data_IF_295652676938
#
_entry.id   IF_295652676938
#
_cell.length_a   1.000
_cell.length_b   1.000
_cell.length_c   1.000
_cell.angle_alpha   90.00
_cell.angle_beta   90.00
_cell.angle_gamma   90.00
#
_symmetry.space_group_name_H-M   'P 1'
#
loop_
_entity.id
_entity.type
_entity.pdbx_description
1 polymer ?
#
# COMPACT_ATOMS: atom_id res chain seq x y z
N UNK A 1 -12.25 -13.93 -26.76
CA UNK A 1 -11.30 -14.18 -27.77
C UNK A 1 -9.97 -13.79 -26.97
N UNK A 2 -9.42 -13.42 -25.72
CA UNK A 2 -8.00 -12.97 -25.14
C UNK A 2 -7.53 -13.92 -25.09
N UNK A 3 -7.02 -14.97 -25.74
CA UNK A 3 -6.41 -16.03 -25.65
C UNK A 3 -4.92 -16.27 -26.57
N UNK A 4 -4.89 -15.36 -27.34
CA UNK A 4 -3.75 -15.31 -28.22
C UNK A 4 -2.44 -14.24 -27.92
N UNK A 5 -2.63 -13.13 -26.98
CA UNK A 5 -1.37 -12.69 -26.78
C UNK A 5 -0.88 -12.88 -25.85
N UNK A 6 -1.14 -13.71 -24.92
CA UNK A 6 -0.40 -14.64 -23.83
C UNK A 6 0.28 -15.61 -24.15
N UNK A 7 0.36 -16.26 -25.16
CA UNK A 7 0.85 -17.39 -25.88
C UNK A 7 1.67 -16.94 -26.59
N UNK A 8 1.74 -15.83 -26.95
CA UNK A 8 3.31 -14.94 -27.75
C UNK A 8 4.48 -14.52 -26.99
N UNK A 9 3.54 -13.63 -25.71
CA UNK A 9 4.55 -13.19 -24.84
C UNK A 9 5.85 -14.57 -24.47
N UNK A 10 4.82 -15.32 -24.30
CA UNK A 10 5.54 -16.62 -23.24
C UNK A 10 6.15 -17.53 -24.50
N UNK A 11 6.00 -17.72 -25.47
CA UNK A 11 7.28 -17.52 -26.69
C UNK A 11 8.18 -16.43 -26.50
N UNK A 12 8.24 -15.91 -26.62
CA UNK A 12 9.36 -14.23 -26.88
C UNK A 12 10.05 -14.44 -26.00
N UNK A 13 9.57 -14.64 -24.19
CA UNK A 13 10.30 -14.84 -23.28
C UNK A 13 11.30 -16.59 -23.15
N UNK A 14 11.12 -17.28 -23.86
CA UNK A 14 11.44 -18.38 -23.82
C UNK A 14 12.33 -18.51 -24.99
N UNK A 15 12.21 -17.71 -26.12
CA UNK A 15 13.28 -17.16 -27.21
C UNK A 15 14.56 -16.90 -26.56
N UNK A 16 14.53 -15.69 -25.50
CA UNK A 16 15.14 -14.40 -25.34
C UNK A 16 15.87 -15.38 -23.61
N UNK A 17 15.58 -16.01 -23.00
CA UNK A 17 16.15 -17.51 -22.53
C UNK A 17 17.09 -18.06 -22.67
N UNK A 18 16.60 -18.62 -24.16
CA UNK A 18 17.49 -19.83 -24.69
C UNK A 18 18.48 -18.87 -25.54
N UNK A 19 18.57 -17.99 -25.91
CA UNK A 19 19.32 -17.18 -26.75
C UNK A 19 20.69 -16.71 -25.60
N UNK A 20 20.31 -16.28 -24.12
CA UNK A 20 21.34 -16.07 -23.41
C UNK A 20 22.04 -17.37 -23.06
N UNK A 21 21.53 -18.14 -22.75
CA UNK A 21 21.63 -19.26 -22.56
C UNK A 21 22.70 -20.02 -23.29
N UNK A 22 22.67 -20.29 -24.15
CA UNK A 22 23.29 -20.46 -25.43
C UNK A 22 24.44 -19.17 -25.97
N UNK A 23 24.73 -17.62 -25.55
CA UNK A 23 25.72 -16.95 -25.75
C UNK A 23 26.50 -17.30 -24.17
N UNK A 24 25.87 -17.69 -23.33
CA UNK A 24 27.10 -17.92 -21.69
C UNK A 24 27.74 -19.08 -22.10
N UNK A 25 27.57 -20.28 -22.77
CA UNK A 25 28.01 -21.15 -23.15
C UNK A 25 28.97 -20.93 -24.30
N UNK A 26 28.78 -20.51 -25.22
CA UNK A 26 29.36 -19.87 -26.35
C UNK A 26 30.84 -18.40 -26.11
N UNK A 27 30.84 -17.53 -24.85
CA UNK A 27 31.53 -17.20 -24.04
C UNK A 27 32.19 -17.35 -23.27
N UNK A 28 32.16 -18.98 -22.15
CA UNK A 28 32.48 -19.86 -21.52
C UNK A 28 34.01 -20.52 -22.17
N UNK A 29 34.05 -20.72 -23.59
CA UNK A 29 35.10 -21.58 -24.25
C UNK A 29 34.95 -23.00 -24.25
N UNK A 30 33.64 -23.39 -23.66
CA UNK A 30 33.32 -24.77 -23.66
C UNK A 30 33.56 -25.68 -25.07
N UNK A 31 34.57 -26.24 -25.07
CA UNK A 31 35.22 -27.10 -26.13
C UNK A 31 34.51 -28.52 -25.86
N UNK A 32 33.57 -28.74 -26.75
CA UNK A 32 33.02 -30.39 -27.07
C UNK A 32 33.83 -31.87 -26.89
N UNK A 33 35.09 -31.30 -27.06
CA UNK A 33 36.12 -32.41 -27.50
C UNK A 33 36.20 -33.40 -26.71
N UNK A 34 35.94 -33.62 -25.78
CA UNK A 34 36.39 -34.26 -24.77
C UNK A 34 35.43 -35.11 -23.82
N UNK A 35 33.78 -35.56 -24.26
CA UNK A 35 33.31 -36.84 -23.86
C UNK A 35 32.56 -37.19 -25.43
N UNK A 36 33.57 -38.25 -25.60
CA UNK A 36 33.18 -39.63 -26.54
C UNK A 36 32.03 -39.98 -25.58
N UNK A 37 30.64 -40.07 -26.40
CA UNK A 37 29.63 -40.80 -26.09
C UNK A 37 28.11 -39.69 -25.84
N UNK A 38 28.05 -39.20 -27.14
CA UNK A 38 26.59 -38.07 -27.36
C UNK A 38 26.29 -37.04 -26.71
N UNK A 39 26.45 -36.12 -27.45
CA UNK A 39 25.75 -34.61 -27.53
C UNK A 39 24.18 -34.90 -27.43
N UNK A 40 23.17 -36.29 -27.07
CA UNK A 40 22.21 -36.37 -26.82
C UNK A 40 22.14 -36.31 -25.32
N UNK A 41 23.34 -36.84 -24.37
CA UNK A 41 23.41 -37.04 -23.39
C UNK A 41 23.35 -35.33 -21.95
N UNK A 42 24.36 -34.35 -22.69
CA UNK A 42 24.54 -33.43 -22.45
C UNK A 42 23.03 -32.88 -22.26
N UNK A 43 22.48 -33.05 -23.54
CA UNK A 43 20.89 -31.73 -23.99
C UNK A 43 20.40 -32.46 -22.78
N UNK A 44 19.98 -33.75 -22.81
CA UNK A 44 18.85 -34.51 -21.92
C UNK A 44 19.24 -33.63 -20.30
N UNK A 45 20.48 -33.92 -19.84
CA UNK A 45 21.19 -33.00 -18.45
C UNK A 45 20.70 -31.26 -18.38
N UNK A 46 20.68 -30.92 -19.21
CA UNK A 46 20.60 -29.55 -20.00
C UNK A 46 19.13 -29.01 -19.64
N UNK A 47 18.48 -30.05 -20.14
CA UNK A 47 16.62 -29.87 -20.44
C UNK A 47 16.53 -30.21 -19.12
N UNK A 48 16.77 -31.32 -18.40
CA UNK A 48 16.22 -31.67 -17.35
C UNK A 48 17.02 -30.89 -16.01
N UNK A 49 18.03 -29.53 -15.97
CA UNK A 49 17.86 -28.41 -15.38
C UNK A 49 16.93 -27.66 -15.47
N UNK A 50 16.71 -27.22 -16.77
CA UNK A 50 15.78 -26.32 -17.17
C UNK A 50 14.66 -26.43 -16.54
N UNK A 51 14.23 -27.57 -16.73
CA UNK A 51 12.98 -27.94 -16.46
C UNK A 51 12.26 -28.21 -15.13
N UNK A 52 13.55 -28.09 -14.21
CA UNK A 52 13.89 -28.73 -12.38
C UNK A 52 13.79 -26.59 -12.26
N UNK A 53 14.53 -26.00 -12.84
CA UNK A 53 14.33 -24.62 -12.84
C UNK A 53 13.06 -24.16 -13.05
N UNK A 54 12.84 -24.38 -14.18
CA UNK A 54 11.31 -24.11 -14.23
C UNK A 54 10.39 -24.67 -13.20
N UNK A 55 10.06 -25.57 -12.66
CA UNK A 55 9.09 -25.93 -11.90
C UNK A 55 9.37 -25.35 -10.16
N UNK A 56 10.90 -25.19 -10.43
CA UNK A 56 11.49 -24.55 -8.94
C UNK A 56 11.02 -23.29 -8.85
N UNK A 57 11.14 -22.70 -10.24
CA UNK A 57 11.14 -21.16 -10.71
C UNK A 57 9.42 -20.68 -10.56
N UNK A 58 8.24 -21.58 -10.99
CA UNK A 58 7.12 -21.53 -11.37
C UNK A 58 6.39 -22.34 -9.54
N UNK A 59 6.55 -22.80 -8.81
CA UNK A 59 6.38 -22.93 -7.57
C UNK A 59 6.53 -21.92 -6.50
N UNK A 60 7.64 -20.93 -6.84
CA UNK A 60 8.56 -20.17 -6.37
C UNK A 60 7.20 -18.58 -6.63
N UNK A 61 6.83 -18.49 -8.32
CA UNK A 61 5.96 -18.01 -8.59
C UNK A 61 4.43 -18.14 -8.24
N UNK A 62 4.31 -19.56 -8.05
CA UNK A 62 2.68 -20.03 -7.36
C UNK A 62 2.90 -19.64 -6.35
N UNK A 63 3.79 -19.59 -5.08
CA UNK A 63 3.47 -19.69 -4.10
C UNK A 63 3.23 -17.67 -3.59
N UNK A 64 2.96 -17.15 -4.42
CA UNK A 64 2.58 -15.78 -4.75
C UNK A 64 0.84 -15.68 -4.63
N UNK A 65 0.38 -16.70 -5.13
CA UNK A 65 -0.91 -16.30 -5.34
C UNK A 65 -1.75 -17.20 -4.06
N UNK A 66 -1.81 -16.35 -2.82
CA UNK A 66 -2.59 -16.11 -2.04
C UNK A 66 -4.09 -16.62 -2.27
N UNK A 67 -4.50 -17.89 -2.20
CA UNK A 67 -5.95 -17.80 -1.95
C UNK A 67 -6.93 -16.50 -1.27
N UNK A 68 -7.23 -15.23 -2.76
CA UNK A 68 -7.94 -14.79 -2.66
C UNK A 68 -9.33 -15.30 -2.48
N UNK A 69 -9.69 -16.02 -1.65
CA UNK A 69 -11.08 -15.61 -0.91
C UNK A 69 -11.04 -14.59 -0.72
N UNK A 70 -11.75 -13.51 -1.12
CA UNK A 70 -12.16 -11.78 -0.37
C UNK A 70 -12.25 -11.91 1.02
N UNK A 71 -11.33 -11.32 1.59
CA UNK A 71 -11.74 -11.24 3.01
C UNK A 71 -12.59 -10.13 3.34
N UNK A 72 -13.13 -9.91 4.05
CA UNK A 72 -14.29 -9.13 4.70
C UNK A 72 -13.84 -7.73 4.46
N UNK A 73 -13.99 -7.03 4.23
CA UNK A 73 -13.89 -5.19 4.26
C UNK A 73 -13.50 -5.31 5.59
N UNK A 74 -12.54 -4.01 5.65
CA UNK A 74 -12.31 -3.08 7.13
C UNK A 74 -13.75 -2.21 6.95
N UNK A 75 -14.28 -2.34 8.19
CA UNK A 75 -15.71 -1.40 8.69
C UNK A 75 -14.96 0.26 8.67
N UNK A 76 -16.05 1.01 7.79
CA UNK A 76 -15.18 2.78 8.22
C UNK A 76 -15.59 3.01 9.30
N UNK A 77 -14.63 3.94 9.65
CA UNK A 77 -14.44 4.29 11.19
C UNK A 77 -14.65 5.97 11.36
N UNK A 78 -15.43 6.90 11.65
CA UNK A 78 -15.64 8.00 11.41
C UNK A 78 -15.41 8.45 13.27
N UNK A 79 -14.65 9.32 13.44
CA UNK A 79 -13.88 10.12 14.46
C UNK A 79 -13.82 11.59 14.29
N UNK A 80 -14.64 12.46 14.10
CA UNK A 80 -14.54 13.65 13.57
C UNK A 80 -13.96 14.68 14.36
N UNK A 81 -13.61 14.34 15.59
CA UNK A 81 -12.25 15.09 16.85
C UNK A 81 -11.03 14.98 15.96
N UNK A 82 -10.98 13.91 15.52
CA UNK A 82 -9.39 13.28 14.99
C UNK A 82 -8.80 13.80 13.62
N UNK A 83 -10.03 14.42 13.18
CA UNK A 83 -9.61 15.33 11.85
C UNK A 83 -9.44 16.57 11.51
N UNK A 84 -9.85 17.21 12.54
CA UNK A 84 -10.19 19.00 12.81
C UNK A 84 -9.25 19.02 13.84
N UNK A 85 -8.18 19.66 13.74
CA UNK A 85 -7.49 20.81 14.57
C UNK A 85 -6.61 22.03 13.54
N UNK A 86 -6.84 23.01 13.80
CA UNK A 86 -6.24 23.61 12.64
C UNK A 86 -5.23 25.20 12.63
N UNK A 87 -4.33 24.53 13.18
CA UNK A 87 -3.24 25.20 13.47
C UNK A 87 -2.57 25.90 12.38
N UNK A 88 -2.87 24.72 11.12
CA UNK A 88 -2.04 25.15 9.92
C UNK A 88 -2.86 25.28 8.84
N UNK A 89 -4.45 25.11 9.46
CA UNK A 89 -5.27 25.47 8.18
C UNK A 89 -4.91 26.98 7.86
N UNK A 90 -4.87 27.79 8.45
CA UNK A 90 -4.95 29.01 8.03
C UNK A 90 -3.59 29.77 7.07
N UNK A 91 -2.74 28.65 7.37
CA UNK A 91 -1.33 28.96 6.66
C UNK A 91 -1.43 28.46 5.23
N UNK A 92 -2.06 27.19 5.40
CA UNK A 92 -1.95 25.80 4.44
C UNK A 92 -3.38 25.61 3.26
N UNK A 93 -4.06 26.44 3.98
CA UNK A 93 -5.92 26.29 3.50
C UNK A 93 -6.01 26.82 1.93
N UNK A 94 -5.20 27.89 1.57
CA UNK A 94 -5.42 28.55 0.66
C UNK A 94 -4.41 28.06 -0.63
N UNK A 95 -3.68 27.04 -0.14
CA UNK A 95 -2.02 26.93 -0.85
C UNK A 95 -3.02 25.36 -2.32
N UNK A 96 -2.57 25.91 -3.45
CA UNK A 96 -2.70 24.79 -4.63
C UNK A 96 -2.33 23.76 -3.94
N UNK A 97 -3.73 22.65 -4.15
CA UNK A 97 -3.29 21.02 -4.19
C UNK A 97 -2.27 20.62 -4.48
N UNK A 98 -1.60 20.83 -5.53
CA UNK A 98 -0.61 20.66 -6.17
C UNK A 98 0.54 21.15 -6.04
N UNK A 99 0.60 21.95 -5.52
CA UNK A 99 1.96 22.53 -4.69
C UNK A 99 2.27 21.88 -3.52
N UNK A 100 1.49 21.11 -2.97
CA UNK A 100 1.42 20.72 -1.54
C UNK A 100 2.86 19.42 -1.36
N UNK A 101 3.21 19.31 0.16
CA UNK A 101 3.52 17.83 -0.17
C UNK A 101 2.52 16.81 1.09
N UNK A 102 2.23 15.67 0.65
CA UNK A 102 1.45 14.92 1.36
C UNK A 102 2.35 14.07 1.81
N UNK A 103 2.45 13.52 2.84
CA UNK A 103 2.62 11.99 3.15
C UNK A 103 1.52 11.09 3.41
N UNK A 104 1.03 9.98 2.42
CA UNK A 104 0.35 9.26 2.24
C UNK A 104 0.42 7.62 3.15
N UNK A 105 -0.36 7.38 3.98
CA UNK A 105 -0.06 6.25 5.28
C UNK A 105 -0.81 5.62 5.74
N UNK A 106 -0.24 3.75 5.75
CA UNK A 106 -1.40 3.30 6.24
C UNK A 106 -0.84 2.42 7.60
N UNK A 107 -1.83 1.92 8.47
CA UNK A 107 -1.20 0.93 9.60
C UNK A 107 -1.69 -0.38 9.30
N UNK A 108 -0.71 -1.58 10.11
CA UNK A 108 -1.55 -3.31 10.06
C UNK A 108 -1.36 -2.95 11.93
N UNK A 109 -2.62 -3.85 12.26
CA UNK A 109 -2.73 -3.45 13.72
C UNK A 109 -3.20 -5.16 14.27
N UNK A 110 -2.77 -4.97 15.17
CA UNK A 110 -3.77 -6.56 15.67
C UNK A 110 -5.20 -6.46 15.74
N UNK A 111 -5.97 -6.04 15.84
CA UNK A 111 -7.51 -5.82 15.56
C UNK A 111 -7.89 -4.37 15.29
N UNK A 112 -9.48 -4.36 15.33
CA UNK A 112 -10.38 -2.79 14.75
C UNK A 112 -10.58 -1.97 15.73
N UNK A 113 -9.89 -2.29 17.28
CA UNK A 113 -10.38 -1.61 18.40
C UNK A 113 -9.29 -0.94 19.28
N UNK A 114 -8.76 0.57 18.39
CA UNK A 114 -7.62 1.12 19.46
C UNK A 114 -7.84 0.90 20.65
N UNK A 115 -9.04 1.80 21.25
CA UNK A 115 -9.65 2.20 22.61
C UNK A 115 -9.83 0.63 23.80
N UNK A 116 -10.08 -0.53 22.93
CA UNK A 116 -9.58 -1.17 23.37
C UNK A 116 -8.55 -2.60 23.44
N UNK A 117 -7.53 -1.52 23.42
CA UNK A 117 -6.13 -2.56 23.38
C UNK A 117 -5.50 -3.22 22.34
N UNK A 118 -6.34 -2.89 20.82
CA UNK A 118 -5.90 -3.71 20.19
C UNK A 118 -4.31 -2.43 19.64
N UNK A 119 -3.00 -2.76 19.01
CA UNK A 119 -2.01 -2.22 19.00
C UNK A 119 -1.76 -2.08 17.25
N UNK A 120 -0.68 -1.11 17.22
CA UNK A 120 0.05 -1.33 15.73
C UNK A 120 1.07 -2.41 15.87
N UNK A 121 1.12 -3.09 14.50
CA UNK A 121 1.89 -3.68 14.48
C UNK A 121 3.05 -3.81 13.02
N UNK A 122 2.54 -2.96 12.72
CA UNK A 122 3.23 -2.01 10.88
C UNK A 122 2.99 -0.90 10.63
N UNK A 123 3.57 0.10 10.54
CA UNK A 123 3.27 1.90 9.64
C UNK A 123 4.51 1.94 8.74
N UNK A 124 3.45 2.34 7.41
CA UNK A 124 4.03 2.74 6.45
C UNK A 124 3.60 4.36 6.17
N UNK A 125 4.43 4.91 5.04
CA UNK A 125 4.32 5.87 4.80
C UNK A 125 5.32 6.08 3.08
N UNK A 126 4.46 7.25 2.27
CA UNK A 126 5.22 7.67 1.14
C UNK A 126 4.75 9.02 0.93
N UNK A 127 5.80 9.65 0.39
CA UNK A 127 5.79 10.94 0.37
C UNK A 127 5.20 11.41 -1.43
N UNK A 128 4.30 11.96 -1.37
CA UNK A 128 3.94 13.21 -2.89
C UNK A 128 4.40 14.64 -2.99
N UNK A 129 5.16 14.69 -3.62
CA UNK A 129 5.60 16.18 -3.45
C UNK A 129 5.07 16.45 -5.47
N UNK A 130 4.75 18.14 -5.31
CA UNK A 130 4.69 18.33 -6.95
C UNK A 130 3.38 17.34 -7.65
N UNK A 131 2.59 16.91 -6.84
CA UNK A 131 1.35 16.15 -7.82
C UNK A 131 2.14 14.82 -8.04
N UNK A 132 3.03 14.34 -7.58
CA UNK A 132 3.86 13.81 -7.94
C UNK A 132 4.20 12.50 -6.88
N UNK A 133 4.44 11.10 -6.95
CA UNK A 133 4.48 10.13 -5.80
C UNK A 133 6.23 9.78 -6.05
N UNK A 134 7.04 9.74 -4.45
CA UNK A 134 8.31 9.82 -4.44
C UNK A 134 8.40 7.94 -3.81
N UNK A 135 8.78 7.19 -4.58
CA UNK A 135 8.89 5.55 -4.43
C UNK A 135 9.87 5.32 -3.63
N UNK A 136 10.40 6.40 -3.49
CA UNK A 136 12.41 6.35 -2.46
C UNK A 136 12.18 6.83 -1.49
N UNK A 137 11.50 7.79 -1.28
CA UNK A 137 11.29 8.72 -0.37
C UNK A 137 10.07 7.78 0.39
N UNK A 138 10.10 6.99 1.46
CA UNK A 138 9.56 5.48 2.12
C UNK A 138 10.07 5.88 3.56
N UNK A 139 9.15 5.41 4.16
CA UNK A 139 8.82 4.86 5.80
C UNK A 139 7.87 3.71 6.14
N UNK A 140 8.78 3.19 6.93
CA UNK A 140 8.27 1.37 6.73
C UNK A 140 9.00 0.81 8.51
N UNK A 141 8.14 0.71 9.26
CA UNK A 141 8.25 0.27 10.16
C UNK A 141 7.30 -1.21 10.53
N UNK A 142 8.29 -2.19 11.11
CA UNK A 142 7.11 -3.40 11.58
C UNK A 142 7.39 -2.83 13.43
N UNK A 143 6.40 -2.83 13.97
CA UNK A 143 6.14 -2.96 15.24
C UNK A 143 6.18 -3.82 16.29
N UNK A 144 6.44 -4.15 17.60
CA UNK A 144 6.46 -4.97 18.12
C UNK A 144 4.85 -4.53 19.63
N UNK A 145 3.90 -5.03 19.28
CA UNK A 145 3.15 -4.61 19.75
C UNK A 145 2.76 -4.78 21.68
N UNK A 146 3.67 -5.58 21.92
CA UNK A 146 3.65 -6.14 23.31
C UNK A 146 3.05 -7.30 23.64
N UNK A 147 2.13 -7.83 22.92
CA UNK A 147 1.05 -8.63 22.58
C UNK A 147 0.74 -9.61 21.88
N UNK A 148 0.24 -10.83 21.95
CA UNK A 148 0.27 -11.84 20.98
C UNK A 148 -0.89 -11.55 19.99
N UNK A 149 -0.43 -11.33 18.18
CA UNK A 149 -1.85 -11.35 17.19
C UNK A 149 -2.15 -12.12 17.35
N UNK A 150 -3.54 -11.56 17.10
CA UNK A 150 -4.49 -12.38 16.99
C UNK A 150 -4.78 -13.37 15.36
N UNK A 151 -5.01 -14.70 15.62
CA UNK A 151 -4.85 -15.35 13.80
C UNK A 151 -5.81 -14.35 13.19
N UNK A 152 -6.58 -14.30 13.80
CA UNK A 152 -7.78 -13.29 13.02
C UNK A 152 -6.96 -12.28 11.78
N UNK A 153 -6.46 -11.08 12.45
CA UNK A 153 -5.60 -10.08 11.97
C UNK A 153 -4.45 -10.73 10.51
N UNK A 154 -4.05 -11.85 10.99
CA UNK A 154 -2.72 -12.61 10.57
C UNK A 154 -3.09 -12.96 9.30
N UNK A 155 -4.46 -13.39 9.11
CA UNK A 155 -4.99 -14.05 7.88
C UNK A 155 -5.43 -12.82 6.71
N UNK A 156 -5.05 -11.65 7.29
CA UNK A 156 -5.26 -10.23 6.55
C UNK A 156 -3.67 -9.96 6.10
N UNK A 157 -2.73 -9.87 6.87
CA UNK A 157 -1.32 -8.41 6.79
C UNK A 157 -0.22 -9.90 6.78
N UNK A 158 -0.85 -11.01 7.12
CA UNK A 158 0.49 -11.94 7.17
C UNK A 158 1.69 -12.02 8.53
N UNK A 159 1.39 -10.95 8.59
CA UNK A 159 2.44 -10.66 10.22
C UNK A 159 1.68 -11.32 11.08
N UNK A 160 3.37 -12.04 11.85
CA UNK A 160 3.30 -12.83 12.80
C UNK A 160 4.15 -12.22 13.93
N UNK A 161 3.89 -13.29 15.16
CA UNK A 161 4.53 -12.91 16.30
C UNK A 161 5.87 -12.44 16.35
N UNK A 162 6.69 -14.12 15.58
CA UNK A 162 8.09 -14.18 15.30
C UNK A 162 8.54 -12.91 14.74
N UNK A 163 8.00 -12.60 13.50
CA UNK A 163 8.32 -10.99 13.02
C UNK A 163 8.64 -10.06 13.32
N UNK A 164 7.61 -9.80 14.60
CA UNK A 164 7.69 -8.48 15.38
C UNK A 164 8.58 -8.31 16.90
N UNK A 165 8.87 -9.95 17.20
CA UNK A 165 9.67 -10.30 18.48
C UNK A 165 10.75 -9.29 19.01
N UNK A 166 11.59 -9.25 17.67
CA UNK A 166 12.38 -8.65 17.69
C UNK A 166 12.56 -6.84 17.54
N UNK A 167 11.49 -6.23 17.37
CA UNK A 167 10.98 -4.70 16.51
C UNK A 167 10.92 -4.06 17.67
N UNK A 168 11.15 -2.52 17.31
CA UNK A 168 11.01 -1.44 18.48
C UNK A 168 9.40 -1.33 18.84
N UNK A 169 8.93 -1.01 19.86
CA UNK A 169 7.88 -0.88 20.44
C UNK A 169 7.11 0.39 19.38
N UNK A 170 6.25 0.79 19.64
CA UNK A 170 5.21 1.92 18.84
C UNK A 170 5.88 3.41 19.55
N UNK A 171 6.31 3.24 20.76
CA UNK A 171 6.57 4.59 21.49
C UNK A 171 8.06 4.91 20.94
N UNK A 172 8.65 3.99 20.95
CA UNK A 172 10.35 4.12 19.53
C UNK A 172 10.34 4.42 18.24
N UNK A 173 8.74 4.24 17.69
CA UNK A 173 8.82 4.00 16.16
C UNK A 173 8.21 5.55 15.74
N UNK A 174 7.37 5.88 16.31
CA UNK A 174 6.13 7.23 16.14
C UNK A 174 6.87 8.11 16.15
N UNK A 175 8.00 8.92 17.28
CA UNK A 175 8.84 9.59 16.59
C UNK A 175 9.68 10.04 15.96
N UNK A 176 9.66 8.53 14.79
CA UNK A 176 10.30 8.98 14.19
C UNK A 176 9.47 8.83 12.70
N UNK A 177 8.21 8.03 12.72
CA UNK A 177 7.77 8.44 11.63
C UNK A 177 6.67 10.07 12.05
N UNK A 178 6.68 10.95 12.94
CA UNK A 178 6.50 12.26 12.97
C UNK A 178 7.31 12.93 12.40
N UNK A 179 8.73 12.73 12.57
CA UNK A 179 9.91 13.47 12.01
C UNK A 179 9.95 13.06 10.10
N UNK A 180 9.30 11.89 9.72
CA UNK A 180 9.07 11.66 8.57
C UNK A 180 8.25 12.28 7.77
N UNK A 181 6.48 12.31 8.52
CA UNK A 181 5.98 13.22 8.15
C UNK A 181 6.31 14.92 7.87
N UNK A 182 6.65 15.54 8.98
CA UNK A 182 6.97 16.78 9.20
C UNK A 182 6.15 17.78 8.95
N UNK A 183 6.07 18.68 8.33
CA UNK A 183 4.62 19.78 8.37
C UNK A 183 4.00 19.09 6.59
N UNK A 184 4.00 17.91 5.92
CA UNK A 184 3.39 17.45 5.45
C UNK A 184 1.66 17.35 5.56
N UNK A 185 0.86 17.59 4.30
CA UNK A 185 -0.47 17.04 4.75
C UNK A 185 -0.61 15.74 5.09
N UNK A 186 -0.90 15.23 5.63
CA UNK A 186 -1.51 13.75 6.18
C UNK A 186 -2.84 13.13 4.89
N UNK A 187 -2.52 11.89 4.42
CA UNK A 187 -3.36 11.25 3.50
C UNK A 187 -3.62 9.57 4.51
N UNK A 188 -4.96 9.61 4.27
CA UNK A 188 -4.88 7.76 4.68
C UNK A 188 -6.44 7.66 3.84
N UNK A 189 -6.48 5.90 4.07
CA UNK A 189 -8.00 5.37 3.37
C UNK A 189 -8.46 5.36 4.72
N UNK A 190 -10.21 5.89 4.80
CA UNK A 190 -10.15 5.81 6.28
C UNK A 190 -9.69 6.52 7.13
N UNK A 191 -9.18 7.38 7.22
CA UNK A 191 -8.30 8.12 8.19
C UNK A 191 -8.61 8.01 9.70
N UNK A 192 -9.54 8.05 10.06
CA UNK A 192 -9.91 8.06 11.36
C UNK A 192 -9.52 7.07 11.98
N UNK A 193 -9.21 6.27 11.29
CA UNK A 193 -9.35 4.65 11.81
C UNK A 193 -7.60 4.84 12.50
N UNK A 194 -6.37 5.23 11.61
CA UNK A 194 -5.32 4.92 11.79
C UNK A 194 -4.84 6.15 12.46
N UNK A 195 -5.57 7.58 12.22
CA UNK A 195 -5.40 8.39 13.41
C UNK A 195 -5.97 8.44 14.52
N UNK A 196 -6.98 7.35 14.65
CA UNK A 196 -7.48 6.77 16.58
C UNK A 196 -6.11 5.96 17.02
N UNK A 197 -5.45 5.43 15.99
CA UNK A 197 -4.57 4.45 16.76
C UNK A 197 -2.98 5.36 17.33
N UNK A 198 -2.47 6.57 16.13
CA UNK A 198 -1.67 7.24 16.48
C UNK A 198 -1.63 8.44 17.44
N UNK A 199 -3.55 8.82 17.99
CA UNK A 199 -3.85 9.73 18.83
C UNK A 199 -3.62 9.13 20.06
N UNK A 200 -3.76 8.29 20.42
CA UNK A 200 -3.89 7.20 21.74
C UNK A 200 -2.37 6.66 21.94
N UNK A 201 -1.69 7.37 21.24
CA UNK A 201 0.07 6.68 21.47
C UNK A 201 0.72 7.96 22.10
N UNK A 202 0.60 9.77 21.47
CA UNK A 202 1.05 10.60 21.51
C UNK A 202 1.40 11.13 22.71
N UNK A 203 0.86 11.07 24.04
CA UNK A 203 1.14 11.21 25.38
C UNK A 203 2.45 10.45 25.80
N UNK A 204 2.02 9.05 25.45
CA UNK A 204 3.20 8.35 26.05
C UNK A 204 4.64 8.25 24.92
N UNK A 205 4.00 8.18 23.69
CA UNK A 205 5.36 8.60 22.48
C UNK A 205 6.28 9.99 22.89
N UNK A 206 5.38 11.01 23.82
CA UNK A 206 5.93 12.17 23.36
C UNK A 206 6.08 13.02 22.09
N UNK A 207 5.07 13.08 21.38
CA UNK A 207 5.05 13.37 20.09
C UNK A 207 3.27 14.28 20.47
N UNK A 208 3.00 14.83 18.86
CA UNK A 208 1.93 15.68 18.59
C UNK A 208 2.02 15.40 17.22
N UNK A 209 0.69 15.21 16.69
CA UNK A 209 0.29 15.07 15.10
C UNK A 209 -0.44 16.01 15.00
N UNK A 210 -0.23 17.44 14.50
CA UNK A 210 -0.80 18.82 14.19
C UNK A 210 -1.22 18.61 13.11
N UNK A 211 -1.05 17.90 12.03
CA UNK A 211 -0.80 17.73 10.57
C UNK A 211 -2.52 18.12 9.96
N UNK A 212 -2.66 18.60 9.02
CA UNK A 212 -3.85 18.45 8.29
C UNK A 212 -4.27 17.33 7.93
N UNK A 213 -5.11 16.44 7.91
CA UNK A 213 -5.51 15.13 7.29
C UNK A 213 -6.25 15.02 6.27
N UNK A 214 -5.96 14.30 5.43
CA UNK A 214 -7.53 14.28 4.24
C UNK A 214 -7.92 12.84 4.14
N UNK A 215 -8.86 12.29 4.32
CA UNK A 215 -9.57 11.13 4.23
C UNK A 215 -9.61 10.25 2.84
N UNK A 216 -8.84 10.10 2.15
CA UNK A 216 -9.15 9.15 0.49
C UNK A 216 -10.93 8.43 0.12
N UNK A 217 -10.82 8.24 1.67
CA UNK A 217 -12.52 7.28 1.77
C UNK A 217 -14.01 8.32 1.29
N UNK A 218 -13.71 9.88 2.35
CA UNK A 218 -14.44 10.23 2.29
C UNK A 218 -14.58 11.25 0.94
N UNK A 219 -13.20 11.62 0.41
CA UNK A 219 -12.94 12.47 -0.78
C UNK A 219 -13.73 11.32 -1.85
N UNK A 220 -13.40 9.91 -2.16
CA UNK A 220 -14.05 9.28 -3.02
C UNK A 220 -15.68 9.21 -3.03
N UNK A 221 -16.18 9.27 -2.01
CA UNK A 221 -17.74 9.91 -1.66
C UNK A 221 -18.22 10.73 -2.56
N UNK A 222 -17.12 12.01 -2.05
CA UNK A 222 -17.56 13.00 -2.52
C UNK A 222 -17.30 13.30 -4.25
N UNK A 223 -16.15 12.38 -4.73
CA UNK A 223 -16.16 12.44 -5.85
C UNK A 223 -16.76 11.33 -6.60
N UNK A 224 -17.27 10.23 -6.41
CA UNK A 224 -18.33 9.49 -7.18
C UNK A 224 -19.72 8.89 -6.02
N UNK A 225 -20.19 9.90 -6.09
CA UNK A 225 -22.02 9.97 -5.54
C UNK A 225 -22.83 8.87 -6.03
N UNK A 226 -22.59 8.16 -7.13
CA UNK A 226 -23.49 7.20 -7.61
C UNK A 226 -22.78 6.10 -7.53
N UNK A 227 -21.95 5.69 -6.49
CA UNK A 227 -21.68 4.45 -6.03
C UNK A 227 -21.82 4.34 -4.57
N UNK A 228 -22.20 2.96 -4.30
CA UNK A 228 -21.57 2.86 -2.22
C UNK A 228 -20.46 2.27 -2.26
N UNK A 229 -19.73 1.54 -3.24
CA UNK A 229 -18.61 0.98 -2.96
C UNK A 229 -17.07 1.89 -3.16
N UNK A 230 -16.88 2.17 -1.69
CA UNK A 230 -15.63 2.97 -1.68
C UNK A 230 -14.35 2.61 -0.89
N UNK A 231 -14.50 0.84 -1.18
CA UNK A 231 -13.15 0.43 -0.37
C UNK A 231 -12.14 0.64 -0.94
N UNK A 232 -10.45 0.91 -1.11
CA UNK A 232 -9.54 1.00 -1.34
C UNK A 232 -9.32 0.07 -2.80
N UNK A 233 -9.44 -1.25 -3.20
CA UNK A 233 -9.84 -2.06 -4.25
C UNK A 233 -10.55 -1.40 -5.35
N UNK A 234 -11.77 -1.47 -4.77
CA UNK A 234 -12.81 -0.93 -5.86
C UNK A 234 -12.80 0.59 -6.36
N UNK A 235 -12.30 1.27 -5.42
CA UNK A 235 -11.74 2.91 -5.67
C UNK A 235 -10.21 2.52 -7.08
N UNK A 236 -9.50 1.92 -6.37
CA UNK A 236 -7.99 1.78 -7.24
C UNK A 236 -8.22 1.14 -8.74
N UNK A 237 -9.51 -0.18 -8.53
CA UNK A 237 -10.14 -0.51 -9.91
C UNK A 237 -10.72 0.67 -10.68
N UNK A 238 -11.57 1.21 -10.31
CA UNK A 238 -12.15 2.80 -10.66
C UNK A 238 -11.21 3.98 -11.67
N UNK A 239 -10.68 3.93 -10.76
CA UNK A 239 -9.40 4.52 -11.10
C UNK A 239 -7.85 4.38 -11.95
N UNK A 240 -8.25 3.41 -12.48
CA UNK A 240 -7.29 2.61 -12.54
C UNK A 240 -5.47 2.65 -12.48
N UNK A 241 -6.02 2.27 -10.91
CA UNK A 241 -4.25 2.08 -9.96
C UNK A 241 -4.09 0.68 -9.89
N UNK A 242 -3.00 0.41 -10.06
CA UNK A 242 -2.64 -0.88 -9.86
C UNK A 242 -2.27 -1.29 -8.51
N UNK A 243 -2.73 -1.80 -7.99
CA UNK A 243 -2.66 -2.82 -6.74
C UNK A 243 -1.26 -4.01 -6.57
N UNK A 244 -0.51 -2.78 -5.48
CA UNK A 244 0.97 -4.01 -5.65
C UNK A 244 1.25 -4.37 -4.25
N UNK A 245 1.23 -5.22 -3.62
CA UNK A 245 1.57 -5.56 -2.05
C UNK A 245 0.49 -5.31 -1.40
N UNK A 246 -0.95 -5.33 -1.37
CA UNK A 246 -2.06 -5.65 -0.87
C UNK A 246 -2.09 -5.66 0.46
N UNK A 247 -2.63 -5.20 1.83
CA UNK A 247 -2.75 -5.71 3.04
C UNK A 247 -1.32 -6.02 3.27
N UNK A 248 -0.26 -4.96 3.23
CA UNK A 248 0.71 -4.68 3.80
C UNK A 248 0.63 -3.21 3.91
N UNK A 249 0.91 -2.62 5.38
CA UNK A 249 1.62 -1.09 5.28
C UNK A 249 1.66 0.11 4.28
N UNK A 250 2.50 -0.73 3.43
CA UNK A 250 3.44 -0.17 2.43
C UNK A 250 2.68 -0.01 1.08
N UNK A 251 2.04 -1.53 1.03
CA UNK A 251 1.59 -1.57 -0.50
C UNK A 251 0.62 -0.71 -0.39
N UNK A 252 -0.78 -1.00 1.07
CA UNK A 252 -1.77 0.26 0.90
C UNK A 252 -1.44 1.48 0.99
N UNK A 253 -0.45 2.14 1.38
CA UNK A 253 0.14 3.16 1.61
C UNK A 253 0.52 3.33 -0.16
N UNK A 254 0.97 2.67 -1.08
CA UNK A 254 1.18 3.23 -2.28
C UNK A 254 -0.18 2.76 -2.42
N UNK A 255 -1.34 2.26 -3.23
CA UNK A 255 -2.40 2.50 -3.93
C UNK A 255 -3.11 3.14 -3.45
N UNK A 256 -3.41 3.75 -1.92
CA UNK A 256 -3.84 5.40 -1.70
C UNK A 256 -2.89 6.23 -2.24
N UNK A 257 -2.08 5.95 -2.47
CA UNK A 257 -0.89 7.42 -3.11
C UNK A 257 -1.70 7.20 -4.28
N UNK A 258 -1.52 5.75 -5.46
CA UNK A 258 -1.80 6.11 -6.53
C UNK A 258 -3.45 6.33 -6.71
N UNK A 259 -4.27 6.34 -5.93
CA UNK A 259 -5.83 6.93 -5.92
C UNK A 259 -5.78 8.70 -5.36
N UNK A 260 -4.96 8.76 -4.34
CA UNK A 260 -4.70 10.11 -4.25
C UNK A 260 -4.69 11.24 -4.84
N UNK A 261 -3.44 10.95 -6.07
CA UNK A 261 -3.08 11.09 -7.20
C UNK A 261 -4.31 11.75 -8.54
N UNK A 262 -5.08 10.39 -8.07
CA UNK A 262 -6.15 10.42 -9.97
C UNK A 262 -7.46 11.64 -8.73
N UNK A 263 -7.62 11.46 -7.63
CA UNK A 263 -8.17 12.32 -7.20
C UNK A 263 -7.79 13.69 -6.98
N UNK A 264 -6.37 13.69 -6.82
CA UNK A 264 -6.15 15.48 -7.47
C UNK A 264 -6.77 15.90 -8.49
N UNK A 265 -6.54 14.96 -9.38
CA UNK A 265 -6.69 15.98 -10.84
C UNK A 265 -8.04 15.71 -10.92
N UNK A 266 -8.90 15.10 -10.77
CA UNK A 266 -10.66 15.05 -10.51
C UNK A 266 -10.93 16.29 -9.95
N UNK A 267 -10.13 16.35 -8.41
CA UNK A 267 -10.94 17.71 -7.45
C UNK A 267 -10.56 18.99 -8.40
N UNK A 268 -9.60 19.06 -9.39
CA UNK A 268 -8.68 20.31 -10.07
C UNK A 268 -9.87 20.36 -10.91
N UNK A 269 -10.59 19.36 -12.03
CA UNK A 269 -11.75 19.07 -13.01
C UNK A 269 -13.01 19.87 -12.62
N UNK A 270 -12.95 19.71 -11.21
CA UNK A 270 -14.09 20.05 -10.39
C UNK A 270 -14.03 21.49 -10.17
N UNK A 271 -13.07 22.13 -9.90
CA UNK A 271 -12.61 23.73 -9.61
C UNK A 271 -12.38 23.47 -8.17
N UNK A 272 -12.20 22.18 -7.16
CA UNK A 272 -11.57 22.26 -5.90
C UNK A 272 -10.09 21.85 -6.56
N UNK A 273 -9.44 23.31 -5.88
CA UNK A 273 -8.20 23.50 -5.88
C UNK A 273 -7.26 24.12 -4.45
N UNK A 274 -7.93 24.29 -3.79
CA UNK A 274 -7.08 24.79 -2.58
C UNK A 274 -7.45 23.33 -1.67
N UNK A 275 -6.54 23.48 -0.40
CA UNK A 275 -6.75 22.51 0.61
C UNK A 275 -7.85 22.61 1.56
N UNK A 276 -8.30 23.81 1.48
CA UNK A 276 -9.44 24.26 2.18
C UNK A 276 -10.85 23.96 1.60
N UNK A 277 -10.53 23.92 -0.12
CA UNK A 277 -12.01 23.37 -0.69
C UNK A 277 -12.00 21.76 -0.41
N UNK A 278 -10.92 21.09 -0.89
CA UNK A 278 -10.81 19.64 -0.25
C UNK A 278 -11.25 19.28 1.57
N UNK A 279 -11.40 20.40 1.98
CA UNK A 279 -11.06 19.89 3.50
C UNK A 279 -12.91 19.86 3.81
N UNK A 280 -13.62 21.06 2.75
CA UNK A 280 -14.48 20.90 2.93
C UNK A 280 -15.42 20.18 2.56
N UNK A 281 -15.13 19.92 1.35
CA UNK A 281 -15.71 18.55 0.51
C UNK A 281 -15.77 17.16 1.56
N UNK A 282 -14.38 16.83 1.99
CA UNK A 282 -14.49 15.99 2.86
C UNK A 282 -15.29 15.78 4.02
N UNK A 283 -15.91 17.45 4.47
CA UNK A 283 -16.20 17.22 5.58
C UNK A 283 -17.99 17.42 5.62
N UNK A 284 -18.36 18.07 4.40
CA UNK A 284 -19.47 17.75 3.99
C UNK A 284 -20.11 16.12 3.73
N UNK A 285 -19.53 15.26 3.66
CA UNK A 285 -19.31 13.77 3.66
C UNK A 285 -19.39 13.40 4.49
N UNK A 286 -18.79 13.15 5.76
CA UNK A 286 -19.40 13.21 7.15
C UNK A 286 -20.39 13.69 7.82
N UNK A 287 -21.23 14.20 7.55
CA UNK A 287 -22.64 14.83 7.90
C UNK A 287 -23.14 13.77 7.41
N UNK A 288 -23.06 13.71 5.52
CA UNK A 288 -24.09 12.54 5.10
C UNK A 288 -23.69 11.26 5.70
N UNK A 289 -22.84 10.87 6.04
CA UNK A 289 -22.61 9.18 6.51
C UNK A 289 -23.18 9.48 7.79
N UNK A 290 -22.95 10.27 8.85
CA UNK A 290 -23.60 10.36 10.12
C UNK A 290 -25.14 10.42 9.77
N UNK A 291 -25.75 10.97 8.99
CA UNK A 291 -27.44 10.64 8.73
C UNK A 291 -27.58 9.48 8.33
N UNK A 292 -26.49 8.81 7.06
CA UNK A 292 -27.23 7.65 7.21
C UNK A 292 -27.04 6.52 8.06
N UNK A 293 -25.61 6.54 9.09
CA UNK A 293 -26.02 5.36 10.17
C UNK A 293 -26.92 5.47 11.25
N UNK A 294 -28.27 6.71 11.23
CA UNK A 294 -28.58 7.29 12.62
C UNK A 294 -30.15 6.48 11.72
N UNK A 295 -30.16 5.58 10.46
CA UNK A 295 -31.39 5.04 9.93
C UNK A 295 -31.01 3.47 9.75
#
# INVERSE_FOLDING_TARGET
>A
MINHHATSMRTIIAAVFAGLIALTLAVAGFSWSMFGASAAYGALIASGLLVVGWIVLDQITASRQHDHRALPERPEFYDHDLLNQPMHLEELGGRSLQSLTYVVFDTETTGLRPSFGDEIISIAGVRIRDGKMDRGDVFTSLVNPGREIPKASIRFHGITDDMVSGERDILAVLPDFKTFVGDSVLVAHNAAFDMKFLKLKEDAARVFFDQIVLDSLLLSVFLDEHTSKHTLDAIAERMGVEIEGRHTALGDSFVTAGVFLRMLDMMNARGIRTLRQAIDASNQMVEVRKQQEQF
#
